data_IF_856805533630
#
_entry.id   IF_856805533630
#
_cell.length_a   1.000
_cell.length_b   1.000
_cell.length_c   1.000
_cell.angle_alpha   90.00
_cell.angle_beta   90.00
_cell.angle_gamma   90.00
#
_symmetry.space_group_name_H-M   'P 1'
#
loop_
_entity.id
_entity.type
_entity.pdbx_description
1 polymer ?
#
# COMPACT_ATOMS: atom_id res chain seq x y z
N UNK A 1 -28.04 53.63 24.47
CA UNK A 1 -29.03 52.71 24.18
C UNK A 1 -29.08 51.95 23.06
N UNK A 2 -29.30 52.93 21.71
CA UNK A 2 -29.88 52.88 20.16
C UNK A 2 -28.25 52.12 19.38
N UNK A 3 -27.35 53.13 19.51
CA UNK A 3 -26.19 52.69 18.62
C UNK A 3 -25.35 50.89 19.26
N UNK A 4 -25.60 50.65 20.07
CA UNK A 4 -25.63 49.20 20.78
C UNK A 4 -26.31 47.89 20.30
N UNK A 5 -27.66 48.33 19.92
CA UNK A 5 -28.20 47.53 19.67
C UNK A 5 -28.39 47.15 18.15
N UNK A 6 -27.99 48.26 16.84
CA UNK A 6 -27.39 48.21 16.03
C UNK A 6 -26.50 47.73 15.59
N UNK A 7 -24.79 47.91 16.48
CA UNK A 7 -23.53 47.13 16.88
C UNK A 7 -23.97 45.34 16.64
N UNK A 8 -25.06 45.32 18.03
CA UNK A 8 -25.13 43.72 18.25
C UNK A 8 -25.84 43.07 16.93
N UNK A 9 -26.86 43.91 15.84
CA UNK A 9 -27.41 42.90 15.03
C UNK A 9 -26.40 42.73 13.91
N UNK A 10 -25.66 43.85 13.42
CA UNK A 10 -24.25 44.05 12.31
C UNK A 10 -23.61 42.83 12.74
N UNK A 11 -23.13 42.46 13.93
CA UNK A 11 -22.40 41.46 14.36
C UNK A 11 -23.48 40.26 14.51
N UNK A 12 -24.56 40.24 14.81
CA UNK A 12 -24.95 38.80 14.40
C UNK A 12 -25.33 38.31 12.94
N UNK A 13 -25.42 39.40 12.04
CA UNK A 13 -25.83 38.76 10.68
C UNK A 13 -24.47 38.87 10.37
N UNK A 14 -23.30 39.47 10.50
CA UNK A 14 -21.55 38.78 10.42
C UNK A 14 -21.31 36.96 10.76
N UNK A 15 -21.88 37.14 12.06
CA UNK A 15 -21.25 35.71 12.59
C UNK A 15 -22.32 34.49 12.02
N UNK A 16 -23.84 35.07 11.76
CA UNK A 16 -25.04 34.11 11.31
C UNK A 16 -24.57 33.63 10.09
N UNK A 17 -24.14 34.81 8.65
CA UNK A 17 -24.03 34.64 7.52
C UNK A 17 -22.84 33.94 7.26
N UNK A 18 -21.63 34.33 8.08
CA UNK A 18 -20.45 33.60 7.95
C UNK A 18 -20.48 31.96 8.47
N UNK A 19 -21.19 31.77 9.37
CA UNK A 19 -21.64 30.09 9.99
C UNK A 19 -22.25 29.66 9.20
N UNK A 20 -23.14 30.30 8.36
CA UNK A 20 -23.94 29.66 6.97
C UNK A 20 -23.23 29.25 5.91
N UNK A 21 -22.21 30.25 5.54
CA UNK A 21 -20.75 30.44 4.36
C UNK A 21 -20.22 28.98 5.08
N UNK A 22 -19.60 28.25 6.24
CA UNK A 22 -18.94 28.15 6.64
C UNK A 22 -19.57 26.60 6.83
N UNK A 23 -20.90 26.17 7.23
CA UNK A 23 -21.89 25.02 7.33
C UNK A 23 -22.19 24.77 5.43
N UNK A 24 -22.39 25.87 4.57
CA UNK A 24 -22.91 25.56 3.17
C UNK A 24 -21.53 25.13 2.42
N UNK A 25 -20.70 25.34 2.88
CA UNK A 25 -19.04 24.73 2.40
C UNK A 25 -18.79 23.28 2.83
N UNK A 26 -19.12 23.55 4.12
CA UNK A 26 -18.79 22.18 4.87
C UNK A 26 -19.56 21.07 4.17
N UNK A 27 -21.02 21.19 3.95
CA UNK A 27 -21.66 20.31 3.44
C UNK A 27 -21.44 19.93 2.03
N UNK A 28 -21.07 21.10 1.20
CA UNK A 28 -21.13 20.96 -0.05
C UNK A 28 -19.27 19.99 -0.59
N UNK A 29 -18.35 20.36 -0.05
CA UNK A 29 -17.00 19.54 0.22
C UNK A 29 -17.39 18.20 0.68
N UNK A 30 -18.32 17.75 2.18
CA UNK A 30 -18.52 16.99 2.20
C UNK A 30 -19.32 15.41 1.54
N UNK A 31 -20.34 16.76 0.55
CA UNK A 31 -20.55 15.87 -0.85
C UNK A 31 -19.87 15.44 -1.56
N UNK A 32 -19.25 16.54 -2.26
CA UNK A 32 -18.28 16.25 -3.24
C UNK A 32 -17.17 14.80 -3.01
N UNK A 33 -16.90 15.08 -2.04
CA UNK A 33 -15.49 14.14 -0.87
C UNK A 33 -16.65 13.03 -0.95
N UNK A 34 -17.55 12.46 -0.81
CA UNK A 34 -18.26 11.60 -0.33
C UNK A 34 -18.48 10.93 -2.16
N UNK A 35 -18.77 11.89 -3.09
CA UNK A 35 -19.62 11.48 -4.74
C UNK A 35 -17.72 10.96 -5.06
N UNK A 36 -16.52 11.63 -5.10
CA UNK A 36 -15.96 11.41 -5.17
C UNK A 36 -15.07 9.82 -4.93
N UNK A 37 -15.35 9.90 -3.13
CA UNK A 37 -14.20 8.29 -2.65
C UNK A 37 -15.33 7.03 -3.21
N UNK A 38 -16.70 7.65 -3.10
CA UNK A 38 -17.58 6.20 -3.77
C UNK A 38 -17.60 5.91 -5.45
N UNK A 39 -17.07 6.86 -6.07
CA UNK A 39 -16.80 7.03 -7.44
C UNK A 39 -15.67 6.04 -7.74
N UNK A 40 -14.43 6.14 -7.14
CA UNK A 40 -13.35 6.11 -7.43
C UNK A 40 -13.13 4.37 -6.15
N UNK A 41 -13.99 4.18 -5.28
CA UNK A 41 -14.32 3.22 -4.63
C UNK A 41 -14.57 1.85 -5.65
N UNK A 42 -16.11 2.25 -6.22
CA UNK A 42 -16.43 1.30 -7.34
C UNK A 42 -15.88 1.32 -8.49
N UNK A 43 -14.68 2.24 -9.26
CA UNK A 43 -14.10 1.52 -10.02
C UNK A 43 -12.71 1.12 -9.73
N UNK A 44 -12.49 1.09 -8.70
CA UNK A 44 -11.23 0.33 -8.23
C UNK A 44 -11.47 -1.39 -8.06
N UNK A 45 -12.48 -1.45 -6.89
CA UNK A 45 -13.46 -2.54 -6.78
C UNK A 45 -13.81 -3.32 -8.14
N UNK A 46 -14.40 -2.56 -9.52
CA UNK A 46 -14.78 -3.32 -10.63
C UNK A 46 -13.28 -3.87 -11.50
N UNK A 47 -12.28 -2.84 -11.39
CA UNK A 47 -11.21 -3.38 -11.89
C UNK A 47 -10.74 -4.78 -11.45
N UNK A 48 -10.38 -4.67 -9.96
CA UNK A 48 -10.23 -5.79 -9.39
C UNK A 48 -10.84 -7.10 -8.85
N UNK A 49 -11.98 -7.04 -9.50
CA UNK A 49 -13.21 -8.17 -9.74
C UNK A 49 -12.67 -8.44 -11.21
N UNK A 50 -12.48 -7.71 -12.25
CA UNK A 50 -11.67 -8.15 -13.33
C UNK A 50 -10.77 -9.15 -13.52
N UNK A 51 -9.62 -8.55 -12.51
CA UNK A 51 -8.32 -9.19 -12.75
C UNK A 51 -8.59 -10.50 -11.55
N UNK A 52 -9.23 -10.28 -10.70
CA UNK A 52 -9.96 -11.57 -9.54
C UNK A 52 -10.27 -13.02 -10.38
N UNK A 53 -11.20 -12.40 -11.57
CA UNK A 53 -11.63 -13.16 -12.04
C UNK A 53 -11.06 -14.09 -13.32
N UNK A 54 -10.33 -12.86 -13.84
CA UNK A 54 -9.51 -13.56 -15.06
C UNK A 54 -8.34 -13.92 -14.30
N UNK A 55 -7.82 -14.16 -12.99
CA UNK A 55 -6.81 -15.33 -12.02
C UNK A 55 -7.28 -16.47 -11.66
N UNK A 56 -8.80 -16.39 -12.35
CA UNK A 56 -9.74 -17.55 -11.94
C UNK A 56 -9.97 -17.73 -10.03
N UNK A 57 -9.52 -16.39 -9.83
CA UNK A 57 -9.72 -16.71 -7.81
C UNK A 57 -8.65 -17.23 -7.26
N UNK A 58 -7.18 -17.69 -8.22
CA UNK A 58 -6.57 -18.44 -7.52
C UNK A 58 -5.60 -16.94 -6.49
N UNK A 59 -5.41 -17.70 -5.26
CA UNK A 59 -4.73 -16.47 -4.39
C UNK A 59 -3.46 -16.92 -4.85
N UNK A 60 -2.97 -17.68 -5.04
CA UNK A 60 -1.12 -17.70 -5.43
C UNK A 60 -1.24 -16.83 -6.39
N UNK A 61 -2.10 -17.22 -7.57
CA UNK A 61 -2.02 -16.43 -8.88
C UNK A 61 -1.75 -14.80 -8.02
N UNK A 62 -2.69 -14.56 -7.89
CA UNK A 62 -3.07 -13.31 -7.33
C UNK A 62 -2.09 -12.39 -6.55
N UNK A 63 -1.13 -12.98 -5.99
CA UNK A 63 -0.53 -13.16 -4.64
C UNK A 63 1.34 -13.06 -5.75
N UNK A 64 1.44 -14.23 -6.70
CA UNK A 64 2.90 -14.27 -7.57
C UNK A 64 2.43 -13.14 -8.47
N UNK A 65 1.69 -12.72 -9.11
CA UNK A 65 1.32 -11.98 -9.90
C UNK A 65 1.42 -9.90 -9.76
N UNK A 66 1.13 -10.59 -8.56
CA UNK A 66 0.90 -8.79 -8.03
C UNK A 66 1.99 -8.22 -7.41
N UNK A 67 2.27 -8.61 -5.88
CA UNK A 67 3.81 -8.52 -5.10
C UNK A 67 4.95 -9.15 -5.80
N UNK A 68 4.74 -9.87 -6.12
CA UNK A 68 5.68 -10.53 -6.52
C UNK A 68 6.33 -10.34 -8.45
N UNK A 69 5.98 -10.42 -9.70
CA UNK A 69 6.17 -10.08 -10.62
C UNK A 69 5.83 -8.80 -11.38
N UNK A 70 5.31 -7.88 -10.76
CA UNK A 70 4.92 -6.73 -11.34
C UNK A 70 5.84 -5.85 -10.50
N UNK A 71 6.39 -5.53 -9.20
CA UNK A 71 7.57 -4.85 -8.70
C UNK A 71 9.19 -5.85 -9.36
N UNK A 72 9.16 -6.99 -9.51
CA UNK A 72 10.42 -7.21 -10.34
C UNK A 72 10.25 -7.36 -11.51
N UNK A 73 9.66 -6.80 -12.64
CA UNK A 73 9.67 -6.23 -14.19
C UNK A 73 9.59 -4.95 -13.65
N UNK A 74 8.82 -3.88 -13.11
CA UNK A 74 9.56 -2.49 -12.91
C UNK A 74 10.65 -2.10 -12.35
N UNK A 75 10.63 -2.79 -11.41
CA UNK A 75 12.42 -2.56 -10.87
C UNK A 75 13.56 -2.72 -12.38
N UNK A 76 13.45 -4.46 -12.97
CA UNK A 76 14.28 -4.62 -13.56
C UNK A 76 14.30 -3.76 -15.19
N UNK A 77 12.85 -3.22 -15.28
CA UNK A 77 12.97 -2.87 -16.36
C UNK A 77 13.24 -1.04 -16.07
N UNK A 78 13.05 -0.64 -15.43
CA UNK A 78 13.58 0.96 -15.07
C UNK A 78 14.90 1.30 -14.86
N UNK A 79 15.65 0.07 -14.20
CA UNK A 79 16.80 -0.29 -13.79
C UNK A 79 17.67 -0.86 -15.45
N UNK A 80 17.08 -1.30 -16.04
CA UNK A 80 18.08 -1.83 -17.54
C UNK A 80 18.02 -0.23 -18.22
N UNK A 81 17.02 0.89 -18.31
CA UNK A 81 17.13 1.68 -18.57
C UNK A 81 18.26 2.72 -17.79
N UNK A 82 18.39 2.91 -17.22
CA UNK A 82 19.37 3.68 -16.05
C UNK A 82 20.76 3.54 -16.25
N UNK A 83 20.69 1.67 -16.11
CA UNK A 83 22.31 0.97 -16.65
C UNK A 83 22.40 1.49 -18.04
N UNK A 84 21.64 1.68 -18.44
CA UNK A 84 21.95 1.92 -20.21
C UNK A 84 22.27 3.02 -20.16
N UNK A 85 22.33 4.17 -19.63
CA UNK A 85 22.58 4.94 -19.28
C UNK A 85 24.11 5.52 -18.73
N UNK A 86 24.21 4.98 -17.63
CA UNK A 86 25.40 4.73 -16.76
C UNK A 86 26.53 4.48 -17.51
N UNK A 87 26.08 3.37 -18.46
CA UNK A 87 27.37 2.43 -19.23
C UNK A 87 27.58 3.02 -20.47
N UNK A 88 26.58 3.71 -20.79
CA UNK A 88 27.35 5.04 -22.50
C UNK A 88 28.09 6.04 -21.63
N UNK A 89 27.54 6.85 -20.38
CA UNK A 89 28.36 8.07 -20.11
C UNK A 89 29.86 7.79 -19.74
N UNK A 90 30.88 6.23 -20.24
CA UNK A 90 31.86 5.84 -20.05
C UNK A 90 32.83 6.15 -18.80
N UNK A 91 32.23 5.35 -17.70
CA UNK A 91 33.00 5.73 -16.35
C UNK A 91 33.70 4.60 -16.14
N UNK A 92 35.39 5.20 -16.01
CA UNK A 92 36.46 4.11 -15.70
C UNK A 92 36.38 3.19 -14.69
N UNK A 93 34.99 3.56 -14.36
CA UNK A 93 35.04 2.37 -12.37
C UNK A 93 34.07 0.95 -12.64
N UNK A 94 33.45 1.03 -13.81
CA UNK A 94 32.50 -0.24 -14.00
C UNK A 94 32.85 -0.43 -15.21
N UNK A 95 33.44 -2.03 -14.53
CA UNK A 95 34.32 -2.87 -15.62
C UNK A 95 33.09 -4.05 -15.54
N UNK A 96 32.74 -4.59 -16.87
CA UNK A 96 31.90 -5.12 -17.70
C UNK A 96 31.75 -6.75 -16.17
N UNK A 97 32.75 -6.64 -15.57
CA UNK A 97 32.87 -7.99 -14.83
C UNK A 97 32.48 -8.31 -13.64
N UNK A 98 32.44 -6.68 -12.92
CA UNK A 98 31.93 -6.15 -11.84
C UNK A 98 30.33 -6.45 -11.87
N UNK A 99 30.11 -5.57 -13.35
CA UNK A 99 28.72 -5.52 -13.28
C UNK A 99 27.96 -6.90 -12.98
N UNK A 100 28.78 -8.06 -13.89
CA UNK A 100 28.08 -9.18 -14.76
C UNK A 100 27.81 -9.96 -12.58
N UNK A 101 28.92 -9.15 -12.00
CA UNK A 101 28.62 -10.10 -10.46
C UNK A 101 28.12 -9.17 -9.94
N UNK A 102 27.18 -7.99 -10.02
CA UNK A 102 26.24 -7.58 -9.11
C UNK A 102 25.06 -8.03 -9.32
N UNK A 103 25.11 -8.41 -10.87
CA UNK A 103 23.43 -8.64 -11.54
C UNK A 103 23.41 -10.18 -10.98
N UNK A 104 24.18 -10.97 -11.05
CA UNK A 104 23.87 -12.48 -10.85
C UNK A 104 23.83 -12.72 -9.55
N UNK A 105 24.55 -11.76 -8.65
CA UNK A 105 24.56 -11.82 -7.28
C UNK A 105 23.04 -11.15 -6.57
N UNK A 106 22.10 -9.56 -7.56
CA UNK A 106 20.77 -9.53 -7.29
C UNK A 106 19.97 -10.70 -7.75
N UNK A 107 20.38 -11.55 -8.53
CA UNK A 107 19.32 -12.08 -9.48
C UNK A 107 19.46 -13.51 -8.48
N UNK A 108 20.53 -13.90 -7.83
CA UNK A 108 20.22 -15.25 -6.57
C UNK A 108 19.63 -14.51 -4.94
N UNK A 109 20.02 -13.00 -4.98
CA UNK A 109 19.08 -12.60 -3.85
C UNK A 109 17.63 -12.59 -4.06
N UNK A 110 17.32 -12.22 -5.30
CA UNK A 110 15.86 -12.30 -5.71
C UNK A 110 15.49 -13.95 -5.39
N UNK A 111 15.92 -14.63 -6.19
CA UNK A 111 15.27 -15.92 -6.42
C UNK A 111 15.34 -16.89 -5.36
N UNK A 112 17.12 -16.34 -4.49
CA UNK A 112 16.96 -17.28 -3.72
C UNK A 112 16.79 -17.10 -1.91
N UNK A 113 16.54 -15.51 -1.68
CA UNK A 113 16.22 -15.21 -0.59
C UNK A 113 15.06 -14.22 -0.57
N UNK A 114 14.54 -13.99 -1.46
CA UNK A 114 12.93 -12.85 -1.67
C UNK A 114 12.39 -13.52 -2.08
N UNK A 115 12.34 -14.85 -2.67
CA UNK A 115 10.77 -15.43 -3.44
C UNK A 115 10.62 -16.51 -1.38
N UNK A 116 11.57 -17.08 -1.20
CA UNK A 116 11.50 -17.95 0.23
C UNK A 116 10.27 -17.03 1.00
N UNK A 117 10.96 -15.62 1.34
CA UNK A 117 10.60 -15.15 1.99
C UNK A 117 9.48 -14.16 1.86
N UNK A 118 8.76 -14.28 0.71
CA UNK A 118 7.87 -13.74 -0.29
C UNK A 118 6.41 -15.20 0.24
N UNK A 119 7.03 -15.95 0.09
CA UNK A 119 6.44 -17.17 0.53
C UNK A 119 5.97 -17.57 1.81
N UNK A 120 6.69 -17.17 2.32
CA UNK A 120 6.84 -17.30 4.25
C UNK A 120 5.55 -16.38 5.02
N UNK A 121 5.91 -15.22 4.23
CA UNK A 121 5.16 -13.81 4.17
C UNK A 121 3.65 -14.21 3.87
N UNK A 122 3.47 -14.73 2.95
CA UNK A 122 2.12 -15.28 1.82
C UNK A 122 1.07 -15.94 2.86
N UNK A 123 2.07 -16.97 3.66
CA UNK A 123 1.47 -18.36 4.67
C UNK A 123 1.56 -17.49 5.72
N UNK A 124 2.10 -16.46 6.59
CA UNK A 124 1.81 -16.14 7.71
C UNK A 124 0.59 -14.87 7.43
N UNK A 125 0.58 -14.03 6.30
CA UNK A 125 -0.41 -13.25 5.84
C UNK A 125 -1.91 -14.69 5.45
N UNK A 126 -1.46 -15.74 5.05
CA UNK A 126 -3.02 -16.64 4.97
C UNK A 126 -3.45 -16.88 6.57
N UNK A 127 -2.63 -17.29 7.48
CA UNK A 127 -2.97 -18.05 8.50
C UNK A 127 -3.13 -16.56 9.59
N UNK A 128 -3.32 -15.22 9.60
CA UNK A 128 -3.55 -13.93 9.82
C UNK A 128 -5.06 -13.87 9.36
N UNK A 129 -5.42 -14.15 8.39
CA UNK A 129 -6.77 -13.71 7.35
C UNK A 129 -6.92 -14.19 5.61
N UNK A 130 -7.81 -13.47 5.32
CA UNK A 130 -8.16 -13.86 3.60
C UNK A 130 -6.92 -12.28 3.44
N UNK A 131 -5.88 -12.93 2.71
CA UNK A 131 -5.01 -11.82 1.96
C UNK A 131 -5.30 -11.30 0.40
N UNK A 132 -6.37 -12.31 -0.01
CA UNK A 132 -6.37 -11.79 -1.50
C UNK A 132 -7.78 -11.61 -1.28
N UNK A 133 -8.82 -11.14 -0.94
CA UNK A 133 -10.34 -11.32 -0.84
C UNK A 133 -10.95 -10.54 -1.84
N UNK A 134 -11.74 -10.63 -2.62
CA UNK A 134 -12.36 -10.21 -3.19
C UNK A 134 -13.17 -8.50 -2.99
N UNK A 135 -13.46 -8.34 -1.85
CA UNK A 135 -13.73 -7.02 -1.10
C UNK A 135 -12.49 -6.40 -1.09
N UNK A 136 -12.33 -5.11 -1.86
CA UNK A 136 -11.16 -4.47 -1.12
C UNK A 136 -11.83 -3.47 0.00
N UNK A 137 -11.08 -2.56 0.48
CA UNK A 137 -11.05 -1.80 1.48
C UNK A 137 -12.14 -0.36 0.32
N UNK A 138 -12.52 0.27 1.62
CA UNK A 138 -13.25 1.45 0.75
C UNK A 138 -11.91 2.76 0.34
N UNK A 139 -11.82 3.14 -0.82
CA UNK A 139 -10.94 4.38 -1.64
C UNK A 139 -10.05 4.99 -0.28
N UNK A 140 -10.51 5.83 0.16
CA UNK A 140 -10.24 6.72 1.39
C UNK A 140 -9.22 5.63 2.27
N UNK A 141 -10.06 4.87 2.80
CA UNK A 141 -9.60 3.86 3.60
C UNK A 141 -7.81 3.30 2.95
N UNK A 142 -7.90 2.47 1.98
CA UNK A 142 -6.82 2.45 1.23
C UNK A 142 -5.85 3.58 1.18
N UNK A 143 -5.91 4.53 1.05
CA UNK A 143 -5.15 5.46 0.81
C UNK A 143 -4.24 5.94 2.55
N UNK A 144 -5.48 5.90 3.20
CA UNK A 144 -4.75 6.31 4.74
C UNK A 144 -3.77 4.98 5.02
N UNK A 145 -4.38 3.59 4.31
CA UNK A 145 -3.30 2.56 4.87
C UNK A 145 -2.15 2.87 4.06
N UNK A 146 -2.07 3.40 3.04
CA UNK A 146 -0.56 3.55 2.03
C UNK A 146 0.15 4.89 2.58
N UNK A 147 -0.76 5.39 3.12
CA UNK A 147 0.15 6.48 3.52
C UNK A 147 1.11 6.33 5.12
N UNK A 148 0.25 5.25 5.89
CA UNK A 148 0.72 4.99 7.13
C UNK A 148 1.35 3.81 6.56
N UNK A 149 1.29 2.66 6.45
CA UNK A 149 2.61 1.83 5.71
C UNK A 149 4.06 2.90 5.09
N UNK A 150 3.73 3.72 4.18
CA UNK A 150 5.10 4.24 3.62
C UNK A 150 5.82 5.17 4.60
N UNK A 151 5.04 5.49 5.46
CA UNK A 151 5.72 6.24 7.32
C UNK A 151 6.34 5.22 8.37
N UNK A 152 5.62 3.90 7.98
CA UNK A 152 6.32 2.85 9.15
C UNK A 152 7.57 2.67 8.36
N UNK A 153 7.51 2.17 7.21
CA UNK A 153 8.65 1.67 6.36
C UNK A 153 9.71 2.42 6.03
N UNK A 154 9.39 3.88 5.60
CA UNK A 154 10.95 4.70 6.35
C UNK A 154 11.30 4.86 7.33
N UNK A 155 10.05 4.71 8.41
CA UNK A 155 11.13 4.83 9.56
C UNK A 155 11.92 3.48 10.06
N UNK A 156 11.23 2.50 9.54
CA UNK A 156 11.94 1.17 9.83
C UNK A 156 13.01 1.03 9.05
N UNK A 157 13.38 1.18 7.79
CA UNK A 157 14.64 1.45 6.74
C UNK A 157 15.26 2.74 7.84
N UNK A 158 14.90 3.39 8.11
CA UNK A 158 16.39 4.62 9.09
C UNK A 158 16.76 3.82 9.57
N UNK A 159 15.96 2.88 11.10
CA UNK A 159 16.68 2.65 11.68
C UNK A 159 16.97 1.63 11.67
N UNK A 160 16.46 0.18 10.70
CA UNK A 160 17.39 -0.69 10.33
C UNK A 160 18.88 -0.61 9.53
N UNK A 161 18.59 0.55 8.57
CA UNK A 161 20.21 1.23 8.00
C UNK A 161 21.31 1.67 9.01
N UNK A 162 20.61 2.10 10.20
CA UNK A 162 21.02 2.25 11.49
C UNK A 162 22.15 1.87 12.01
N UNK A 163 21.27 0.84 12.39
CA UNK A 163 21.82 -0.67 13.08
C UNK A 163 22.68 -1.23 11.97
N UNK A 164 22.97 -1.38 11.26
CA UNK A 164 23.78 -2.54 9.99
C UNK A 164 25.30 -1.13 10.04
N UNK A 165 25.16 -0.41 10.14
CA UNK A 165 25.92 0.77 10.45
C UNK A 165 26.92 0.49 12.00
N UNK A 166 26.44 0.07 12.50
CA UNK A 166 27.24 -0.96 13.84
C UNK A 166 28.29 -1.25 13.33
N UNK A 167 29.53 -0.97 14.39
CA UNK A 167 30.45 -1.55 13.58
C UNK A 167 30.65 -3.19 13.58
N UNK A 168 30.08 -4.29 14.37
CA UNK A 168 29.96 -5.09 14.52
C UNK A 168 29.25 -5.90 12.85
N UNK A 169 27.75 -5.39 12.84
CA UNK A 169 27.41 -5.57 11.67
C UNK A 169 27.99 -5.02 10.84
N UNK A 170 28.40 -4.00 10.50
CA UNK A 170 28.90 -3.07 9.43
C UNK A 170 29.98 -3.99 8.56
N UNK A 171 31.43 -4.38 9.84
CA UNK A 171 32.11 -5.47 8.81
C UNK A 171 31.93 -6.80 8.61
N UNK A 172 30.41 -7.20 8.87
CA UNK A 172 30.01 -8.75 8.46
C UNK A 172 29.05 -8.77 7.64
N UNK A 173 28.17 -7.52 7.26
CA UNK A 173 27.01 -8.17 6.72
C UNK A 173 26.92 -6.59 5.36
N UNK A 174 27.30 -5.24 6.38
CA UNK A 174 26.69 -4.11 5.51
C UNK A 174 28.15 -3.32 4.67
N UNK A 175 29.28 -4.03 5.04
CA UNK A 175 30.62 -3.45 4.51
C UNK A 175 30.58 -3.98 2.76
N UNK A 176 29.51 -5.19 2.35
CA UNK A 176 29.46 -5.68 0.86
C UNK A 176 28.61 -4.90 0.06
N UNK A 177 27.48 -3.68 0.90
CA UNK A 177 26.35 -3.19 0.51
C UNK A 177 27.12 -1.70 -0.02
N UNK A 178 28.38 -1.17 0.70
CA UNK A 178 28.85 -0.14 0.86
C UNK A 178 30.39 -0.20 -0.32
N UNK A 179 30.69 -2.04 -0.77
CA UNK A 179 31.83 -1.87 -1.93
C UNK A 179 31.44 -0.99 -3.11
N UNK A 180 30.36 -0.57 -3.28
CA UNK A 180 30.06 -0.02 -4.37
C UNK A 180 29.33 1.79 -4.08
N UNK A 181 30.55 2.48 -4.37
CA UNK A 181 29.87 3.69 -4.00
C UNK A 181 29.61 4.37 -5.48
N UNK A 182 29.56 4.12 -6.38
CA UNK A 182 28.49 4.08 -7.52
C UNK A 182 27.06 4.41 -6.89
N UNK A 183 26.01 4.91 -7.18
CA UNK A 183 24.73 5.11 -7.32
C UNK A 183 24.15 4.48 -8.32
N UNK A 184 24.54 3.33 -8.93
CA UNK A 184 23.65 2.17 -9.98
C UNK A 184 22.36 1.90 -8.83
N UNK A 185 21.03 1.83 -9.40
CA UNK A 185 19.66 1.43 -9.12
C UNK A 185 19.55 -0.02 -8.55
N UNK A 186 21.05 -0.93 -9.46
CA UNK A 186 20.29 -2.41 -9.52
C UNK A 186 21.68 -2.51 -7.68
N UNK A 187 22.80 -1.59 -7.59
CA UNK A 187 23.24 -2.12 -6.86
C UNK A 187 22.69 -1.65 -4.95
N UNK A 188 21.23 -0.76 -4.93
CA UNK A 188 20.27 -1.11 -3.97
C UNK A 188 20.10 -2.32 -3.37
N UNK A 189 20.36 -3.58 -4.50
CA UNK A 189 19.93 -5.01 -3.97
C UNK A 189 21.17 -5.79 -3.87
N UNK A 190 22.44 -5.01 -4.18
CA UNK A 190 23.67 -5.96 -3.66
C UNK A 190 23.77 -5.38 -2.59
N UNK A 191 23.71 -6.43 -1.96
CA UNK A 191 23.23 -6.76 -0.24
C UNK A 191 23.79 -8.12 0.26
N UNK A 192 23.98 -8.29 1.18
CA UNK A 192 24.12 -9.59 2.29
C UNK A 192 22.85 -10.50 2.18
N UNK A 193 22.45 -11.58 1.87
CA UNK A 193 21.20 -11.79 2.73
C UNK A 193 20.19 -11.61 3.80
N UNK A 194 21.32 -11.57 4.78
CA UNK A 194 20.98 -11.19 6.02
C UNK A 194 20.11 -9.76 5.93
N UNK A 195 20.47 -8.68 5.12
CA UNK A 195 20.47 -7.23 5.31
C UNK A 195 19.02 -7.31 4.32
N UNK A 196 18.12 -8.28 3.67
CA UNK A 196 17.06 -8.34 3.28
C UNK A 196 16.13 -8.77 4.30
N UNK A 197 16.74 -9.13 5.14
CA UNK A 197 15.11 -9.75 6.19
C UNK A 197 14.56 -8.14 7.23
N UNK A 198 15.73 -7.30 7.49
CA UNK A 198 14.76 -6.28 8.21
C UNK A 198 13.60 -5.58 7.15
N UNK A 199 13.88 -6.17 5.81
CA UNK A 199 12.95 -5.19 4.76
C UNK A 199 11.54 -5.99 4.87
N UNK A 200 11.50 -7.03 5.43
CA UNK A 200 10.12 -7.60 5.46
C UNK A 200 8.81 -7.26 6.24
N UNK A 201 9.33 -6.27 7.50
CA UNK A 201 7.93 -6.10 8.50
C UNK A 201 7.11 -5.43 8.09
N UNK A 202 7.53 -4.42 6.90
CA UNK A 202 6.28 -3.49 6.51
C UNK A 202 5.06 -4.13 5.96
N UNK A 203 5.11 -5.43 5.13
CA UNK A 203 4.41 -5.91 4.42
C UNK A 203 3.31 -6.82 5.59
N UNK A 204 3.91 -6.85 6.62
CA UNK A 204 3.38 -7.54 7.23
C UNK A 204 2.66 -7.17 8.90
N UNK A 205 2.27 -6.13 9.05
CA UNK A 205 1.94 -5.14 9.66
C UNK A 205 0.90 -4.23 9.63
N UNK A 206 0.41 -4.00 8.41
CA UNK A 206 -0.56 -3.51 7.50
C UNK A 206 -2.12 -3.91 7.39
N UNK A 207 -1.91 -5.13 7.46
CA UNK A 207 -2.81 -6.35 7.97
C UNK A 207 -3.16 -6.90 8.89
N UNK A 208 -3.77 -6.62 9.70
CA UNK A 208 -4.42 -7.75 10.60
C UNK A 208 -3.99 -7.70 12.18
N UNK A 209 -4.03 -6.50 12.92
CA UNK A 209 -4.49 -6.95 14.60
C UNK A 209 -5.66 -5.89 14.64
N UNK A 210 -5.50 -4.76 14.36
CA UNK A 210 -6.67 -3.96 14.53
C UNK A 210 -7.61 -3.85 13.52
N UNK A 211 -7.50 -4.27 12.46
CA UNK A 211 -8.29 -4.14 12.09
C UNK A 211 -9.14 -5.44 11.47
N UNK A 212 -8.77 -6.63 11.75
CA UNK A 212 -9.51 -7.54 11.58
C UNK A 212 -10.13 -7.94 13.16
N UNK A 213 -10.12 -6.98 14.31
CA UNK A 213 -10.57 -6.84 15.64
C UNK A 213 -11.86 -6.27 15.36
N UNK A 214 -11.45 -5.24 14.48
CA UNK A 214 -12.69 -4.07 14.24
C UNK A 214 -13.78 -4.63 13.50
N UNK A 215 -13.41 -5.17 12.04
CA UNK A 215 -14.29 -5.93 11.05
C UNK A 215 -14.61 -7.33 11.33
N UNK A 216 -14.43 -7.88 12.34
CA UNK A 216 -14.68 -8.69 13.27
C UNK A 216 -16.14 -8.28 14.27
N UNK A 217 -15.96 -7.30 14.65
CA UNK A 217 -16.86 -6.39 15.66
C UNK A 217 -17.83 -5.83 14.71
N UNK A 218 -17.80 -5.27 13.56
CA UNK A 218 -18.50 -4.57 13.21
C UNK A 218 -19.26 -5.14 12.03
N UNK A 219 -19.33 -6.02 11.96
CA UNK A 219 -19.76 -7.21 10.96
C UNK A 219 -21.36 -8.04 11.61
N UNK A 220 -20.84 -8.18 13.14
CA UNK A 220 -22.04 -8.76 13.84
C UNK A 220 -23.39 -7.66 14.05
N UNK A 221 -24.98 -8.19 14.21
CA UNK A 221 -25.56 -7.73 14.75
C UNK A 221 -25.68 -7.94 15.99
N UNK A 222 -26.78 -6.54 16.45
CA UNK A 222 -26.88 -6.36 18.14
C UNK A 222 -27.11 -7.97 18.89
N UNK A 223 -27.08 -9.34 18.19
CA UNK A 223 -26.93 -10.59 18.55
C UNK A 223 -26.00 -11.52 18.59
N UNK A 224 -24.80 -10.99 18.24
CA UNK A 224 -23.41 -11.14 18.04
C UNK A 224 -23.17 -12.29 16.49
N UNK A 225 -24.68 -12.28 15.51
CA UNK A 225 -24.49 -13.33 14.58
C UNK A 225 -23.31 -12.37 13.08
N UNK A 226 -22.81 -12.99 12.70
CA UNK A 226 -22.10 -12.47 10.86
C UNK A 226 -22.99 -12.08 10.02
N UNK A 227 -23.34 -10.75 9.77
CA UNK A 227 -24.24 -10.53 8.73
C UNK A 227 -23.71 -10.76 7.32
N UNK A 228 -24.61 -12.16 6.61
CA UNK A 228 -24.16 -12.23 5.15
C UNK A 228 -24.27 -11.24 4.25
N UNK A 229 -23.70 -11.23 3.02
CA UNK A 229 -23.45 -9.43 3.00
C UNK A 229 -24.50 -10.44 1.27
N UNK A 230 -24.07 -11.48 1.21
CA UNK A 230 -24.89 -12.33 0.07
C UNK A 230 -26.55 -12.15 0.24
N UNK A 231 -27.21 -12.33 1.53
CA UNK A 231 -28.35 -12.10 1.61
C UNK A 231 -28.95 -10.55 1.22
N UNK A 232 -28.13 -9.87 1.44
CA UNK A 232 -28.75 -8.13 0.88
C UNK A 232 -28.67 -8.23 -0.95
N UNK A 233 -27.62 -8.48 -1.61
CA UNK A 233 -27.85 -8.54 -2.52
C UNK A 233 -29.10 -9.26 -3.47
N UNK A 234 -29.42 -10.71 -2.83
CA UNK A 234 -30.87 -11.24 -2.94
C UNK A 234 -32.00 -10.25 -2.69
N UNK A 235 -31.91 -9.31 -1.93
CA UNK A 235 -33.07 -8.35 -1.25
C UNK A 235 -33.24 -7.45 -2.07
N UNK A 236 -32.20 -6.87 -2.79
CA UNK A 236 -31.92 -5.18 -3.49
C UNK A 236 -32.30 -6.13 -4.97
N UNK A 237 -32.03 -7.20 -5.65
CA UNK A 237 -32.62 -7.70 -6.86
C UNK A 237 -33.76 -8.09 -6.91
N UNK A 238 -34.10 -8.53 -5.96
CA UNK A 238 -35.63 -8.96 -5.89
C UNK A 238 -36.74 -7.71 -6.13
N UNK A 239 -36.24 -6.72 -5.10
CA UNK A 239 -37.08 -5.26 -5.24
C UNK A 239 -37.14 -4.78 -6.17
N UNK A 240 -36.37 -4.63 -7.11
CA UNK A 240 -36.15 -4.50 -8.43
C UNK A 240 -36.68 -4.99 -9.80
N UNK A 241 -37.43 -6.37 -9.48
CA UNK A 241 -37.24 -7.44 -10.34
C UNK A 241 -39.12 -7.60 -9.91
N UNK A 242 -39.49 -6.79 -9.02
CA UNK A 242 -41.14 -6.35 -8.41
C UNK A 242 -41.51 -5.39 -9.26
N UNK A 243 -40.86 -4.29 -9.87
CA UNK A 243 -41.40 -2.98 -10.10
C UNK A 243 -41.37 -3.02 -11.59
N UNK A 244 -40.86 -3.92 -12.11
CA UNK A 244 -41.19 -4.34 -13.76
C UNK A 244 -41.80 -5.62 -14.29
N UNK A 245 -43.23 -5.61 -13.37
CA UNK A 245 -43.62 -6.54 -13.85
C UNK A 245 -45.23 -6.23 -13.28
#
# INVERSE_FOLDING_TARGET
APKFWDSMKATACVLGSGLLVFVTFGNSLTGHLQRFWGASGFFWQTQWENLYHLLGGSEWAIFFLGPVLIPFLVFWSFNAILLSADVTGKPRFITQEKLHNVIRTVMFNNIFISLPMMILAFLIMKWRGDPCSLQLPTFHWFILELAICTLIEEILFYYSHRLVHHPLLYKHIHKKHHEWTAPIGVVSLYAHPVEHIPKCPSTLSSRNTIIQMIRNNTHKDANGVPVDVNRRKGEMTGHYRQKLH
#
